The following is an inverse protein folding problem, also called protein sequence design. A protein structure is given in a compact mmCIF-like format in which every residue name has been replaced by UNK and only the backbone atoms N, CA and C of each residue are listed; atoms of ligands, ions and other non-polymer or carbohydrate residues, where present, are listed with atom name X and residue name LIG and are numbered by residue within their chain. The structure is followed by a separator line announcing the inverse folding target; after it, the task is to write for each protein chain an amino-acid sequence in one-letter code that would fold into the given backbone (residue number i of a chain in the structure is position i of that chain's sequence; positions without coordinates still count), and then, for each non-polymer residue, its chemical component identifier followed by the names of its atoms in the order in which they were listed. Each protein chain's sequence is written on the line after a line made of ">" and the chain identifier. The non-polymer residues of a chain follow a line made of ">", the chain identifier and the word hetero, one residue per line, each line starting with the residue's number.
data_IF_380439477421
#
_entry.id   IF_380439477421
#
_cell.length_a   1.000
_cell.length_b   1.000
_cell.length_c   1.000
_cell.angle_alpha   90.00
_cell.angle_beta   90.00
_cell.angle_gamma   90.00
#
_symmetry.space_group_name_H-M   'P 1'
#
loop_
_entity.id
_entity.type
_entity.pdbx_description
1 polymer ?
#
# COMPACT_ATOMS: atom_id res chain seq x y z
N UNK A 1 5.72 1.64 6.32
CA UNK A 1 7.07 2.65 6.01
C UNK A 1 7.31 1.78 7.54
N UNK A 2 9.02 1.37 7.35
CA UNK A 2 9.40 0.37 8.53
C UNK A 2 10.09 1.75 8.71
N UNK A 3 10.03 2.05 10.13
CA UNK A 3 11.05 3.12 10.71
C UNK A 3 10.52 4.56 10.86
N UNK A 4 9.53 4.91 10.88
CA UNK A 4 8.72 6.05 10.70
C UNK A 4 7.68 6.60 11.58
N UNK A 5 8.34 5.82 12.98
CA UNK A 5 7.19 6.11 14.13
C UNK A 5 5.77 5.02 14.37
N UNK A 6 6.31 4.04 13.73
CA UNK A 6 5.52 2.36 13.67
C UNK A 6 6.42 2.01 15.17
N UNK A 7 5.80 2.14 16.06
CA UNK A 7 6.00 1.18 17.60
C UNK A 7 4.97 -0.24 17.40
N UNK A 8 5.91 -0.70 18.97
CA UNK A 8 4.86 -1.76 19.29
C UNK A 8 3.60 -1.18 19.72
N UNK A 9 3.50 -0.10 20.60
CA UNK A 9 2.37 0.43 21.23
C UNK A 9 1.29 1.19 20.19
N UNK A 10 2.03 1.49 18.86
CA UNK A 10 1.15 2.14 17.88
C UNK A 10 0.14 0.75 17.40
N UNK A 11 0.79 -0.41 16.86
CA UNK A 11 0.48 -1.45 16.02
C UNK A 11 -0.59 -2.05 17.17
N UNK A 12 -0.45 -2.72 18.74
CA UNK A 12 -1.41 -2.90 19.29
C UNK A 12 -2.79 -1.99 19.59
N UNK A 13 -2.74 -0.88 19.69
CA UNK A 13 -3.84 -0.25 19.48
C UNK A 13 -4.78 -0.04 18.02
N UNK A 14 -4.07 -1.05 16.72
CA UNK A 14 -4.86 -0.29 15.70
C UNK A 14 -5.79 -1.43 15.40
N UNK A 15 -7.01 -1.31 14.88
CA UNK A 15 -8.17 -1.97 14.26
C UNK A 15 -7.79 -3.18 13.43
N UNK A 16 -7.01 -1.75 12.14
CA UNK A 16 -7.05 -2.05 10.73
C UNK A 16 -5.28 -2.13 10.91
N UNK A 17 -4.33 -3.13 10.10
CA UNK A 17 -2.75 -2.74 9.48
C UNK A 17 -2.88 -2.54 8.33
N UNK A 18 -2.27 -1.52 7.48
CA UNK A 18 -2.07 -2.11 6.36
C UNK A 18 -0.57 -1.80 6.04
N UNK A 19 -0.09 -2.91 5.38
CA UNK A 19 1.57 -2.46 4.64
C UNK A 19 1.09 -2.04 3.22
N UNK A 20 1.67 -1.09 3.23
CA UNK A 20 1.25 -0.29 1.82
C UNK A 20 3.02 -0.70 0.68
N UNK A 21 2.48 -0.69 -0.47
CA UNK A 21 3.47 -1.82 -0.78
C UNK A 21 4.05 -0.36 -1.75
N UNK A 22 2.92 0.18 -2.39
CA UNK A 22 3.06 1.34 -3.48
C UNK A 22 2.10 1.98 -3.37
N UNK A 23 1.87 3.26 -4.16
CA UNK A 23 1.03 4.31 -4.74
C UNK A 23 0.56 4.48 -5.71
N UNK A 24 -0.70 4.41 -6.28
CA UNK A 24 -1.29 4.19 -7.86
C UNK A 24 -1.09 5.19 -8.70
N UNK A 25 -0.32 6.34 -7.91
CA UNK A 25 0.41 7.93 -9.22
C UNK A 25 1.13 7.30 -9.60
N UNK A 26 2.25 6.33 -8.57
CA UNK A 26 3.54 6.51 -8.94
C UNK A 26 4.38 4.89 -8.46
N UNK A 27 3.54 4.06 -9.17
CA UNK A 27 3.83 2.57 -9.42
C UNK A 27 5.75 3.21 -9.23
N UNK A 28 6.03 2.17 -8.68
CA UNK A 28 7.51 1.60 -8.55
C UNK A 28 8.42 2.79 -7.60
N UNK A 29 7.85 3.70 -7.66
CA UNK A 29 8.55 4.75 -6.86
C UNK A 29 8.57 4.76 -5.68
N UNK A 30 9.68 5.19 -4.45
CA UNK A 30 9.55 5.52 -3.08
C UNK A 30 8.24 6.76 -2.45
N UNK A 31 8.35 6.55 -1.63
CA UNK A 31 7.40 8.23 -0.62
C UNK A 31 8.66 9.33 -1.01
N UNK A 32 7.97 10.34 -1.33
CA UNK A 32 8.55 11.66 -1.61
C UNK A 32 7.56 12.76 -0.70
N UNK A 33 7.86 13.57 0.19
CA UNK A 33 7.86 14.51 0.57
C UNK A 33 8.35 15.64 0.32
N UNK A 34 8.24 17.32 0.07
CA UNK A 34 8.61 17.98 -0.47
C UNK A 34 9.14 18.74 0.59
N UNK A 35 10.41 19.31 0.82
CA UNK A 35 10.76 20.34 1.76
C UNK A 35 9.80 21.33 2.57
N UNK A 36 8.92 22.07 1.50
CA UNK A 36 8.06 23.08 1.98
C UNK A 36 6.72 22.57 2.61
N UNK A 37 6.72 20.67 2.70
CA UNK A 37 5.66 20.05 3.40
C UNK A 37 6.50 19.32 4.78
N UNK A 38 7.45 19.66 4.73
CA UNK A 38 7.84 19.06 6.53
C UNK A 38 8.23 20.32 7.06
N UNK A 39 7.17 20.56 8.13
CA UNK A 39 6.98 21.60 8.95
C UNK A 39 7.57 21.17 10.40
N UNK A 40 7.83 21.58 11.41
CA UNK A 40 8.45 21.32 12.68
C UNK A 40 7.89 20.36 13.50
N UNK A 41 6.68 20.20 13.24
CA UNK A 41 5.77 18.91 13.38
C UNK A 41 6.13 17.50 12.84
N UNK A 42 6.22 17.39 11.05
CA UNK A 42 6.65 16.29 10.61
C UNK A 42 7.86 16.30 10.83
N UNK A 43 9.12 17.35 11.04
CA UNK A 43 10.24 17.29 11.14
C UNK A 43 10.56 15.87 12.73
N UNK A 44 9.75 16.29 13.73
CA UNK A 44 9.63 15.58 14.89
C UNK A 44 9.57 14.45 14.73
N UNK A 45 8.10 14.00 13.80
CA UNK A 45 7.34 12.75 14.36
C UNK A 45 8.52 11.86 13.03
N UNK A 46 9.31 12.56 12.04
CA UNK A 46 9.93 11.73 11.20
C UNK A 46 11.58 11.80 11.54
N UNK A 47 11.68 12.15 12.58
CA UNK A 47 13.09 12.82 13.23
C UNK A 47 14.17 12.95 11.93
N UNK A 48 13.55 14.10 11.64
CA UNK A 48 14.30 15.01 10.38
C UNK A 48 14.16 16.53 10.57
N UNK A 49 14.89 17.52 9.84
CA UNK A 49 15.48 18.35 9.65
C UNK A 49 13.66 19.25 8.90
N UNK A 50 13.12 20.13 9.68
CA UNK A 50 12.40 20.58 9.09
C UNK A 50 12.67 21.60 7.45
N UNK A 51 12.09 21.59 6.42
CA UNK A 51 12.39 22.02 5.34
C UNK A 51 12.94 21.64 4.63
N UNK A 52 13.53 20.25 5.09
CA UNK A 52 14.34 19.14 4.11
C UNK A 52 13.38 18.08 3.69
N UNK A 53 13.77 18.13 2.01
CA UNK A 53 12.48 17.00 1.70
C UNK A 53 13.09 15.58 1.77
N UNK A 54 12.01 14.95 2.63
CA UNK A 54 12.01 13.74 2.79
C UNK A 54 11.70 12.42 1.82
N UNK A 55 12.77 11.28 1.73
CA UNK A 55 12.63 10.48 0.80
C UNK A 55 12.51 9.11 1.36
N UNK A 56 11.48 8.66 0.90
CA UNK A 56 11.48 7.27 1.54
C UNK A 56 11.51 6.08 0.62
N UNK A 57 12.52 5.16 0.77
CA UNK A 57 12.81 4.47 -0.11
C UNK A 57 11.94 3.77 -0.17
N UNK A 58 11.28 2.57 -1.54
CA UNK A 58 10.19 1.85 -1.58
C UNK A 58 10.30 1.07 -0.45
N UNK A 59 9.89 0.22 -0.05
CA UNK A 59 9.27 -0.93 0.75
C UNK A 59 10.20 -2.15 0.54
N UNK A 60 10.41 -2.18 -1.17
CA UNK A 60 10.81 -3.32 -1.75
C UNK A 60 12.59 -3.71 -1.52
N UNK A 61 13.13 -2.91 -0.65
CA UNK A 61 14.92 -2.78 0.31
C UNK A 61 14.20 -3.81 1.69
N UNK A 62 13.22 -4.16 2.12
CA UNK A 62 12.82 -5.09 3.01
C UNK A 62 12.19 -6.14 2.43
N UNK A 63 11.55 -6.23 1.30
CA UNK A 63 10.37 -6.89 1.18
C UNK A 63 10.77 -7.18 -0.65
N UNK A 64 11.43 -8.13 -0.65
CA UNK A 64 11.91 -9.12 -2.43
C UNK A 64 11.36 -10.03 -2.80
N UNK A 65 10.35 -10.51 -1.73
CA UNK A 65 9.27 -11.64 -2.59
C UNK A 65 7.94 -11.44 -1.81
N UNK A 66 7.10 -12.37 -2.28
CA UNK A 66 5.51 -12.39 -1.73
C UNK A 66 6.14 -13.41 -0.27
N UNK A 67 7.04 -14.52 0.20
CA UNK A 67 7.74 -14.88 1.01
C UNK A 67 7.74 -13.75 2.33
N UNK A 68 9.06 -13.13 2.13
CA UNK A 68 9.09 -11.83 3.04
C UNK A 68 8.03 -11.01 3.31
N UNK A 69 7.22 -10.58 2.03
CA UNK A 69 5.66 -10.11 2.40
C UNK A 69 4.37 -11.01 3.46
N UNK A 70 4.56 -12.30 3.20
CA UNK A 70 3.90 -13.44 4.36
C UNK A 70 4.50 -13.10 5.73
N UNK A 71 5.84 -13.14 5.61
CA UNK A 71 6.61 -13.08 7.11
C UNK A 71 6.48 -11.49 7.68
N UNK A 72 6.08 -10.93 7.06
CA UNK A 72 5.46 -9.53 7.91
C UNK A 72 4.33 -9.36 8.13
N UNK A 73 3.62 -10.07 6.93
CA UNK A 73 2.13 -10.12 7.71
C UNK A 73 1.85 -11.24 8.92
N UNK A 74 2.51 -12.37 9.07
CA UNK A 74 2.73 -12.75 10.33
C UNK A 74 2.89 -12.33 11.13
N UNK A 75 4.14 -11.42 11.10
CA UNK A 75 4.75 -10.93 12.40
C UNK A 75 3.70 -9.87 12.76
N UNK A 76 2.98 -8.83 11.89
CA UNK A 76 1.71 -8.54 12.19
C UNK A 76 0.78 -8.49 13.28
N UNK A 77 0.23 -10.20 12.63
CA UNK A 77 -0.61 -10.81 12.92
C UNK A 77 -0.43 -11.26 14.61
N UNK A 78 0.82 -11.77 14.86
CA UNK A 78 1.46 -11.84 16.35
C UNK A 78 1.81 -10.84 17.54
N UNK A 79 1.84 -9.53 16.68
CA UNK A 79 2.01 -8.48 17.75
C UNK A 79 0.72 -8.30 18.23
N UNK A 80 -0.48 -8.09 16.99
CA UNK A 80 -1.80 -7.78 17.35
C UNK A 80 -2.93 -9.11 16.30
N UNK A 81 -3.17 -9.77 17.03
CA UNK A 81 -4.10 -10.90 16.72
C UNK A 81 -5.59 -10.35 16.29
N UNK A 82 -5.74 -9.15 17.54
CA UNK A 82 -7.28 -8.70 16.98
C UNK A 82 -7.46 -7.88 15.51
N UNK A 83 -6.27 -7.69 15.02
CA UNK A 83 -6.38 -6.49 13.99
C UNK A 83 -6.35 -6.84 12.87
N UNK A 84 -6.95 -6.51 11.84
CA UNK A 84 -6.43 -7.04 10.33
C UNK A 84 -5.77 -6.23 10.14
N UNK A 85 -5.39 -7.39 8.74
CA UNK A 85 -3.51 -7.01 8.01
C UNK A 85 -4.00 -6.70 6.61
N UNK A 86 -4.29 -5.43 5.88
CA UNK A 86 -4.48 -5.54 4.79
C UNK A 86 -3.26 -5.07 3.75
N UNK A 87 -2.93 -5.25 2.84
CA UNK A 87 -2.19 -5.04 1.84
C UNK A 87 -2.44 -3.89 0.40
N UNK A 88 -1.36 -3.11 0.35
CA UNK A 88 -2.18 -2.07 -0.65
C UNK A 88 -0.81 -2.14 -1.67
N UNK A 89 -1.83 -2.26 -3.20
CA UNK A 89 -0.92 -2.72 -4.41
C UNK A 89 -1.73 -1.51 -5.12
N UNK A 90 -0.59 -1.45 -6.19
CA UNK A 90 -1.23 -0.72 -7.42
C UNK A 90 -1.57 -1.40 -8.53
N UNK A 91 -2.69 -0.95 -9.19
CA UNK A 91 -2.96 -1.04 -10.56
C UNK A 91 -2.10 -1.62 -11.77
N UNK A 92 -1.56 -2.47 -11.63
CA UNK A 92 -0.50 -2.62 -12.78
C UNK A 92 -0.38 -4.16 -13.28
N UNK A 93 0.18 -4.10 -14.35
CA UNK A 93 -0.01 -5.59 -14.74
C UNK A 93 0.57 -6.47 -13.89
N UNK A 94 0.25 -7.60 -13.76
CA UNK A 94 0.36 -8.45 -12.88
C UNK A 94 -0.10 -8.41 -11.36
N UNK A 95 -0.80 -7.49 -11.25
CA UNK A 95 -1.17 -7.60 -9.73
C UNK A 95 -2.17 -8.30 -9.36
N UNK A 96 -3.43 -8.63 -9.65
CA UNK A 96 -3.83 -9.75 -9.80
C UNK A 96 -2.97 -11.23 -9.04
N UNK A 97 -1.55 -11.56 -9.66
CA UNK A 97 -0.88 -12.52 -9.26
C UNK A 97 -0.39 -12.23 -7.56
N UNK A 98 0.12 -11.18 -8.09
CA UNK A 98 0.52 -10.51 -6.34
C UNK A 98 -0.50 -10.40 -5.14
N UNK A 99 -1.93 -10.11 -5.90
CA UNK A 99 -2.62 -9.90 -5.04
C UNK A 99 -3.56 -11.53 -4.59
N UNK A 100 -3.32 -12.69 -5.54
CA UNK A 100 -3.51 -14.28 -5.10
C UNK A 100 -2.18 -14.66 -4.11
N UNK A 101 -1.32 -14.07 -4.19
CA UNK A 101 -0.19 -14.26 -2.72
C UNK A 101 -0.10 -14.06 -1.74
N UNK A 102 -0.89 -12.42 -1.88
CA UNK A 102 -0.63 -11.67 -0.41
C UNK A 102 -2.24 -12.29 0.35
N UNK A 103 -3.35 -13.38 -0.85
CA UNK A 103 -4.75 -13.96 -0.13
C UNK A 103 -3.84 -15.38 0.09
N UNK A 104 -2.78 -15.66 -0.24
CA UNK A 104 -2.65 -17.29 0.46
C UNK A 104 -1.29 -17.06 1.48
N UNK A 105 -0.48 -15.75 1.83
CA UNK A 105 -0.36 -14.91 2.91
C UNK A 105 -0.91 -14.90 3.83
N UNK A 106 -1.95 -14.82 3.84
CA UNK A 106 -3.17 -14.86 5.00
C UNK A 106 -3.73 -13.20 4.99
N UNK A 107 -3.78 -12.36 4.45
CA UNK A 107 -3.51 -11.00 4.61
C UNK A 107 -5.40 -11.10 4.47
N UNK A 108 -6.43 -10.50 5.39
CA UNK A 108 -7.34 -10.41 5.75
C UNK A 108 -8.12 -9.49 4.42
N UNK A 109 -7.68 -8.78 3.81
CA UNK A 109 -7.66 -7.36 2.76
C UNK A 109 -6.62 -7.04 2.08
N UNK A 110 -7.67 -6.56 0.73
CA UNK A 110 -6.56 -6.23 -0.32
C UNK A 110 -6.91 -4.90 -0.73
N UNK A 111 -6.03 -3.91 -1.04
CA UNK A 111 -6.45 -2.84 -1.51
C UNK A 111 -5.70 -2.40 -2.89
N UNK A 112 -6.33 -2.36 -3.73
CA UNK A 112 -6.19 -2.14 -5.67
C UNK A 112 -5.98 -0.73 -5.66
N UNK A 113 -4.78 0.22 -6.04
CA UNK A 113 -4.96 1.57 -5.67
C UNK A 113 -4.67 1.99 -7.26
N UNK A 114 -5.54 2.72 -7.76
CA UNK A 114 -5.57 3.50 -9.31
C UNK A 114 -4.44 4.29 -9.38
N UNK A 115 -4.43 4.67 -10.74
CA UNK A 115 -3.55 6.00 -11.03
C UNK A 115 -3.75 7.20 -10.37
N UNK A 116 -4.68 7.74 -10.09
CA UNK A 116 -5.69 8.54 -9.37
C UNK A 116 -5.04 8.73 -7.50
N UNK A 117 -4.71 7.55 -7.10
CA UNK A 117 -4.14 7.51 -5.72
C UNK A 117 -2.82 8.13 -5.15
N UNK A 118 -3.07 9.13 -4.45
CA UNK A 118 -1.48 9.37 -4.13
C UNK A 118 -0.76 10.53 -4.90
N UNK A 119 -1.81 11.47 -5.28
CA UNK A 119 -1.31 12.66 -6.35
C UNK A 119 -0.54 13.40 -5.77
N UNK A 120 -1.27 13.98 -4.03
CA UNK A 120 -0.79 15.00 -3.87
C UNK A 120 0.87 15.24 -3.68
N UNK A 121 2.05 14.90 -3.38
CA UNK A 121 2.91 14.64 -3.43
C UNK A 121 3.82 14.26 -4.69
N UNK A 122 2.75 13.54 -6.07
CA UNK A 122 3.52 13.05 -6.89
C UNK A 122 3.88 13.82 -7.72
N UNK A 123 5.23 13.33 -8.41
CA UNK A 123 5.57 14.42 -10.10
C UNK A 123 4.66 14.70 -11.18
N UNK A 124 4.87 15.71 -11.39
CA UNK A 124 3.95 15.70 -12.79
C UNK A 124 3.96 14.83 -13.70
N UNK A 125 4.92 14.53 -13.86
CA UNK A 125 5.30 13.47 -14.99
C UNK A 125 4.39 12.08 -14.92
N UNK A 126 4.70 11.83 -13.76
CA UNK A 126 4.01 10.68 -12.84
C UNK A 126 2.78 10.39 -12.69
N UNK A 127 2.08 11.96 -12.34
CA UNK A 127 0.61 12.02 -12.45
C UNK A 127 0.23 11.74 -14.03
N UNK A 128 0.79 12.34 -15.20
CA UNK A 128 0.26 12.49 -16.54
C UNK A 128 1.00 10.72 -17.07
N UNK A 129 1.52 9.97 -16.76
CA UNK A 129 2.44 8.90 -17.21
C UNK A 129 2.67 7.62 -16.69
N UNK A 130 2.18 7.85 -15.33
CA UNK A 130 2.49 6.47 -15.02
C UNK A 130 0.90 5.90 -14.33
N UNK A 131 1.10 4.48 -14.14
CA UNK A 131 -0.27 4.30 -13.52
C UNK A 131 -1.42 3.63 -14.20
N UNK A 132 -2.25 2.99 -13.88
CA UNK A 132 -3.05 2.63 -14.58
C UNK A 132 -4.70 2.45 -13.67
N UNK A 133 -5.80 2.42 -14.41
CA UNK A 133 -7.17 2.58 -13.92
C UNK A 133 -7.55 1.08 -12.79
N UNK A 134 -8.35 2.02 -11.71
CA UNK A 134 -8.03 0.83 -10.53
C UNK A 134 -9.19 0.05 -10.89
N UNK A 135 -9.87 0.18 -12.03
CA UNK A 135 -11.38 -0.90 -12.70
C UNK A 135 -10.32 -2.04 -13.63
N UNK A 136 -9.05 -1.94 -14.12
CA UNK A 136 -8.77 -2.96 -14.63
C UNK A 136 -7.64 -3.46 -13.39
N UNK A 137 -7.22 -3.13 -12.85
CA UNK A 137 -6.58 -3.59 -11.67
C UNK A 137 -7.76 -4.64 -10.61
N UNK A 138 -8.96 -4.26 -10.38
CA UNK A 138 -9.67 -4.88 -9.70
C UNK A 138 -10.27 -5.77 -10.90
N UNK A 139 -10.75 -5.84 -12.18
CA UNK A 139 -10.47 -7.02 -12.62
C UNK A 139 -9.74 -8.19 -13.33
N UNK A 140 -8.51 -7.95 -12.91
CA UNK A 140 -7.51 -8.97 -13.29
C UNK A 140 -7.50 -9.21 -11.69
N UNK A 141 -7.88 -8.60 -10.83
CA UNK A 141 -7.43 -9.35 -9.23
C UNK A 141 -8.62 -10.44 -8.93
N UNK A 142 -9.39 -9.55 -9.53
CA UNK A 142 -10.86 -10.36 -8.80
C UNK A 142 -10.93 -11.94 -10.28
N UNK A 143 -10.71 -11.70 -11.43
CA UNK A 143 -10.45 -12.88 -12.00
C UNK A 143 -9.12 -14.02 -11.85
N UNK A 144 -8.19 -13.05 -11.23
CA UNK A 144 -7.19 -14.58 -10.48
C UNK A 144 -7.51 -14.95 -9.54
N UNK A 145 -7.96 -13.97 -8.27
CA UNK A 145 -8.48 -14.76 -7.21
C UNK A 145 -9.29 -15.91 -7.73
N UNK A 146 -10.53 -15.74 -8.64
CA UNK A 146 -11.62 -16.73 -9.08
C UNK A 146 -10.61 -17.69 -9.77
N UNK A 147 -9.84 -17.93 -10.15
CA UNK A 147 -9.30 -18.89 -10.91
C UNK A 147 -8.57 -19.93 -10.16
N UNK A 148 -8.16 -18.83 -9.06
CA UNK A 148 -7.21 -19.77 -7.96
C UNK A 148 -7.97 -20.39 -6.99
N UNK A 149 -9.37 -19.98 -6.91
CA UNK A 149 -10.10 -20.30 -5.54
C UNK A 149 -9.77 -19.40 -4.22
N UNK A 150 -9.66 -18.47 -4.54
CA UNK A 150 -9.14 -17.82 -2.99
C UNK A 150 -9.85 -16.70 -3.22
N UNK A 151 -10.88 -15.86 -3.84
CA UNK A 151 -11.93 -14.87 -3.84
C UNK A 151 -12.65 -14.91 -2.38
N UNK A 152 -13.10 -15.90 -2.39
CA UNK A 152 -13.34 -16.07 -0.95
C UNK A 152 -12.91 -15.67 0.44
N UNK A 153 -11.64 -15.79 0.47
CA UNK A 153 -10.97 -15.86 1.25
C UNK A 153 -10.18 -14.31 1.79
N UNK A 154 -10.59 -13.29 0.92
CA UNK A 154 -9.77 -11.72 1.05
C UNK A 154 -10.88 -10.91 0.54
N UNK A 155 -11.05 -10.27 1.32
CA UNK A 155 -11.59 -8.38 0.73
C UNK A 155 -10.74 -7.81 0.07
N UNK A 156 -11.77 -7.53 -1.06
CA UNK A 156 -10.78 -6.77 -2.22
C UNK A 156 -11.48 -5.50 -2.12
N UNK A 157 -10.39 -4.44 -1.73
CA UNK A 157 -11.25 -2.62 -2.17
C UNK A 157 -10.14 -2.02 -2.75
N UNK A 158 -10.88 -0.78 -2.97
CA UNK A 158 -10.63 -0.27 -4.68
C UNK A 158 -10.06 1.15 -3.75
N UNK A 159 -9.26 1.76 -4.41
CA UNK A 159 -8.81 3.61 -4.23
C UNK A 159 -8.89 4.22 -5.45
N UNK A 160 -8.87 5.51 -5.45
CA UNK A 160 -8.48 6.08 -6.89
C UNK A 160 -9.82 7.07 -6.92
N UNK A 161 -10.51 7.46 -8.21
CA UNK A 161 -11.27 8.09 -8.25
C UNK A 161 -12.32 7.67 -8.64
N UNK A 162 -13.41 7.82 -7.21
CA UNK A 162 -14.34 7.22 -7.66
C UNK A 162 -15.87 7.85 -7.50
N UNK A 163 -16.15 9.11 -7.78
CA UNK A 163 -16.72 10.10 -7.97
C UNK A 163 -18.04 9.78 -9.00
N UNK A 164 -17.35 8.90 -9.95
CA UNK A 164 -18.80 8.27 -11.05
C UNK A 164 -19.25 7.07 -10.64
N UNK A 165 -18.48 6.14 -9.94
CA UNK A 165 -18.67 4.61 -10.02
C UNK A 165 -19.51 4.36 -8.91
N UNK A 166 -19.87 4.81 -7.70
CA UNK A 166 -20.58 5.07 -6.54
C UNK A 166 -21.85 5.27 -6.95
N UNK A 167 -22.63 3.98 -7.16
CA UNK A 167 -23.89 3.99 -7.28
C UNK A 167 -24.82 4.86 -6.04
#
# INVERSE_FOLDING_TARGET
>A
ETGFGVTAEYLVNATDLQIKMAQGAKPGEGGQLPGHKVDDWIGRVRNSTPGVGLISPPPHHDIYSIEDLAQLIHDLKNVNPEARVSVKLVSELGVGTVAAGVSKAHADHVTISGFDGGTGASPITSIQHAGSPWEIGLAETHETLVKNQLRGRIAVQVDGCLLYTSP
#
